data_IF_535553374878
#
_entry.id   IF_535553374878
#
_cell.length_a   1.000
_cell.length_b   1.000
_cell.length_c   1.000
_cell.angle_alpha   90.00
_cell.angle_beta   90.00
_cell.angle_gamma   90.00
#
_symmetry.space_group_name_H-M   'P 1'
#
loop_
_entity.id
_entity.type
_entity.pdbx_description
1 polymer ?
#
# COMPACT_ATOMS: atom_id res chain seq x y z
N UNK A 1 -13.59 44.88 -24.21
CA UNK A 1 -13.10 44.69 -22.80
C UNK A 1 -13.88 43.53 -21.77
N UNK A 2 -14.99 43.40 -21.92
CA UNK A 2 -16.09 42.83 -20.75
C UNK A 2 -15.57 41.72 -20.46
N UNK A 3 -14.91 40.81 -22.02
CA UNK A 3 -15.17 39.27 -22.14
C UNK A 3 -13.87 38.93 -21.89
N UNK A 4 -13.01 39.64 -22.09
CA UNK A 4 -11.40 39.60 -21.83
C UNK A 4 -11.08 39.29 -20.05
N UNK A 5 -12.01 40.54 -19.35
CA UNK A 5 -11.93 40.80 -18.23
C UNK A 5 -12.46 39.04 -17.14
N UNK A 6 -13.53 39.11 -17.68
CA UNK A 6 -14.19 37.11 -17.46
C UNK A 6 -12.74 36.25 -17.28
N UNK A 7 -12.37 36.54 -18.58
CA UNK A 7 -10.73 35.08 -18.53
C UNK A 7 -10.23 35.15 -17.53
N UNK A 8 -9.34 36.94 -17.55
CA UNK A 8 -8.58 36.85 -16.37
C UNK A 8 -9.25 36.76 -14.54
N UNK A 9 -10.58 36.88 -14.67
CA UNK A 9 -10.86 36.97 -13.18
C UNK A 9 -11.30 35.11 -13.19
N UNK A 10 -11.48 34.97 -14.13
CA UNK A 10 -11.57 32.77 -14.30
C UNK A 10 -9.99 32.55 -13.82
N UNK A 11 -8.78 32.60 -14.44
CA UNK A 11 -7.73 32.46 -14.29
C UNK A 11 -6.93 32.77 -12.94
N UNK A 12 -7.84 33.83 -12.53
CA UNK A 12 -6.80 34.33 -11.18
C UNK A 12 -7.95 33.59 -9.93
N UNK A 13 -9.11 32.97 -10.13
CA UNK A 13 -9.89 32.25 -9.47
C UNK A 13 -9.38 30.49 -9.69
N UNK A 14 -8.31 30.11 -10.30
CA UNK A 14 -8.01 29.03 -10.62
C UNK A 14 -6.45 28.59 -9.80
N UNK A 15 -5.95 29.75 -10.03
CA UNK A 15 -4.91 29.73 -8.87
C UNK A 15 -4.96 29.42 -7.71
N UNK A 16 -6.10 30.31 -6.96
CA UNK A 16 -6.42 30.24 -5.71
C UNK A 16 -6.82 28.77 -5.21
N UNK A 17 -6.89 28.03 -6.20
CA UNK A 17 -7.57 26.44 -5.55
C UNK A 17 -6.20 25.87 -4.92
N UNK A 18 -4.94 25.74 -5.18
CA UNK A 18 -3.96 25.00 -4.98
C UNK A 18 -3.16 25.18 -3.82
N UNK A 19 -3.34 24.34 -2.55
CA UNK A 19 -2.76 23.72 -1.91
C UNK A 19 -3.86 22.87 -0.86
N UNK A 20 -3.93 21.48 -1.17
CA UNK A 20 -4.63 20.86 -0.54
C UNK A 20 -3.25 19.64 0.07
N UNK A 21 -2.67 20.28 0.98
CA UNK A 21 -1.87 19.82 1.99
C UNK A 21 -2.46 18.37 2.74
N UNK A 22 -1.81 17.16 2.39
CA UNK A 22 -2.08 15.87 3.20
C UNK A 22 -1.87 15.89 4.46
N UNK A 23 -2.65 16.14 5.27
CA UNK A 23 -2.73 16.01 7.00
C UNK A 23 -2.42 14.01 7.15
N UNK A 24 -1.36 13.63 7.58
CA UNK A 24 -1.61 11.85 7.86
C UNK A 24 -1.98 12.27 9.41
N UNK A 25 -2.57 11.43 9.71
CA UNK A 25 -3.60 11.18 10.97
C UNK A 25 -3.26 9.81 11.78
N UNK A 26 -2.78 9.31 12.88
CA UNK A 26 -2.88 8.37 13.73
C UNK A 26 -4.76 7.75 14.11
N UNK A 27 -4.15 6.90 13.80
CA UNK A 27 -6.02 6.33 13.70
C UNK A 27 -5.93 4.50 14.20
N UNK A 28 -6.82 4.32 14.67
CA UNK A 28 -6.90 2.55 15.30
C UNK A 28 -7.49 2.19 13.46
N UNK A 29 -7.04 1.15 13.08
CA UNK A 29 -6.97 0.15 12.02
C UNK A 29 -7.09 -1.13 12.85
N UNK A 30 -7.88 -2.06 11.50
CA UNK A 30 -7.91 -3.48 11.31
C UNK A 30 -6.60 -3.73 10.44
N UNK A 31 -5.96 -4.60 10.38
CA UNK A 31 -4.81 -5.69 9.63
C UNK A 31 -5.13 -6.98 9.19
N UNK A 32 -4.26 -7.36 8.07
CA UNK A 32 -3.99 -8.21 8.14
C UNK A 32 -2.89 -8.43 7.16
N UNK A 33 -1.98 -10.19 6.63
CA UNK A 33 -1.29 -10.43 6.05
C UNK A 33 -1.58 -10.92 4.95
N UNK A 34 -0.92 -10.81 3.99
CA UNK A 34 -1.18 -12.10 3.10
C UNK A 34 0.16 -12.11 2.12
N UNK A 35 0.97 -13.30 2.29
CA UNK A 35 2.27 -13.95 1.70
C UNK A 35 2.15 -15.39 0.71
N UNK A 36 3.14 -15.06 -0.57
CA UNK A 36 3.04 -16.41 -1.46
C UNK A 36 4.57 -16.42 -1.47
N UNK A 37 4.56 -17.97 -1.58
CA UNK A 37 5.86 -18.37 -1.83
C UNK A 37 6.00 -18.62 -3.25
N UNK A 38 7.15 -18.02 -4.16
CA UNK A 38 6.85 -18.43 -5.34
C UNK A 38 7.56 -19.59 -5.90
N UNK A 39 7.93 -19.94 -5.02
CA UNK A 39 9.11 -21.69 -5.00
C UNK A 39 8.51 -23.03 -4.64
N UNK A 40 7.54 -22.97 -3.72
CA UNK A 40 5.75 -23.55 -3.17
C UNK A 40 5.03 -23.42 -3.37
N UNK A 41 3.91 -23.84 -4.28
CA UNK A 41 2.67 -23.51 -3.92
C UNK A 41 1.50 -23.31 -2.85
N UNK A 42 2.26 -22.91 -1.79
CA UNK A 42 2.17 -22.51 -0.48
C UNK A 42 1.74 -21.00 -0.14
N UNK A 43 0.67 -20.43 0.45
CA UNK A 43 0.08 -19.37 0.59
C UNK A 43 0.05 -19.20 1.91
N UNK A 44 0.39 -17.94 3.02
CA UNK A 44 0.08 -17.77 4.03
C UNK A 44 -0.80 -16.43 4.16
N UNK A 45 -1.66 -16.52 5.02
CA UNK A 45 -2.33 -15.48 5.67
C UNK A 45 -2.38 -15.34 7.14
N UNK A 46 -2.59 -14.21 7.59
CA UNK A 46 -2.37 -13.39 8.86
C UNK A 46 -3.66 -13.70 9.37
N UNK A 47 -4.02 -13.42 10.66
CA UNK A 47 -5.36 -12.92 11.28
C UNK A 47 -5.45 -11.54 11.02
N UNK A 48 -6.47 -11.24 11.33
CA UNK A 48 -7.23 -10.09 11.61
C UNK A 48 -7.15 -9.05 12.85
N UNK A 49 -5.69 -8.26 12.84
CA UNK A 49 -5.27 -8.09 14.14
C UNK A 49 -6.24 -6.23 13.76
N UNK A 50 -6.19 -5.85 15.21
CA UNK A 50 -6.56 -4.56 15.37
C UNK A 50 -5.00 -3.76 15.42
N UNK A 51 -5.15 -2.36 15.10
CA UNK A 51 -4.15 -1.91 15.22
C UNK A 51 -4.16 -0.52 15.97
N UNK A 52 -4.00 0.26 16.96
CA UNK A 52 -4.55 1.30 17.92
C UNK A 52 -3.96 2.41 17.17
N UNK A 53 -2.64 2.26 17.08
CA UNK A 53 -1.81 3.39 16.65
C UNK A 53 -0.80 3.83 15.21
N UNK A 54 -1.94 3.67 14.01
CA UNK A 54 -1.58 3.49 12.52
C UNK A 54 -1.62 4.70 12.03
N UNK A 55 -0.43 5.26 10.94
CA UNK A 55 -0.66 6.26 10.70
C UNK A 55 -1.13 6.36 8.83
N UNK A 56 -1.93 6.97 9.04
CA UNK A 56 -3.12 7.30 7.62
C UNK A 56 -2.75 8.56 6.74
N UNK A 57 -3.05 8.41 5.47
CA UNK A 57 -2.89 9.81 4.69
C UNK A 57 -4.53 9.96 4.71
N UNK A 58 -4.89 11.30 4.93
CA UNK A 58 -6.45 11.58 4.65
C UNK A 58 -6.49 11.97 3.61
N UNK A 59 -6.09 12.18 2.86
CA UNK A 59 -6.36 12.23 1.26
C UNK A 59 -6.31 10.97 0.68
N UNK A 60 -5.56 10.21 0.62
CA UNK A 60 -5.35 9.17 -0.24
C UNK A 60 -5.90 7.98 0.60
N UNK A 61 -6.14 7.90 1.53
CA UNK A 61 -6.19 6.86 2.79
C UNK A 61 -5.32 5.94 2.49
N UNK A 62 -4.23 6.25 2.22
CA UNK A 62 -2.90 5.33 2.28
C UNK A 62 -2.55 5.00 3.84
N UNK A 63 -1.83 3.72 4.19
CA UNK A 63 -1.24 3.28 5.26
C UNK A 63 -0.14 3.65 5.11
N UNK A 64 0.39 3.93 5.78
CA UNK A 64 2.30 5.24 5.93
C UNK A 64 2.77 4.08 6.67
N UNK A 65 4.02 3.37 5.83
CA UNK A 65 4.90 2.59 6.40
C UNK A 65 4.39 1.23 6.26
N UNK A 66 3.46 1.08 5.19
CA UNK A 66 3.17 -0.30 4.67
C UNK A 66 3.83 -1.06 4.37
N UNK A 67 4.81 -0.37 3.57
CA UNK A 67 6.30 -1.50 3.52
C UNK A 67 6.89 -1.77 4.67
N UNK A 68 7.20 -1.33 5.82
CA UNK A 68 7.40 -2.08 6.92
C UNK A 68 6.64 -3.16 7.71
N UNK A 69 5.46 -2.87 7.53
CA UNK A 69 4.79 -3.82 8.12
C UNK A 69 4.61 -5.30 6.90
N UNK A 70 5.14 -5.16 5.72
CA UNK A 70 5.01 -6.32 4.57
C UNK A 70 6.41 -6.78 5.37
N UNK A 71 7.54 -5.64 5.23
CA UNK A 71 8.76 -6.13 5.72
C UNK A 71 8.52 -7.23 7.58
N UNK A 72 7.89 -6.55 8.40
CA UNK A 72 7.37 -7.66 9.66
C UNK A 72 6.95 -8.65 9.08
N UNK A 73 5.82 -9.03 7.87
CA UNK A 73 5.13 -10.67 7.97
C UNK A 73 6.46 -11.12 7.27
N UNK A 74 7.50 -10.76 6.38
CA UNK A 74 8.71 -11.62 5.43
C UNK A 74 9.63 -12.37 6.59
N UNK A 75 10.23 -11.45 7.48
CA UNK A 75 10.56 -12.01 8.65
C UNK A 75 10.19 -12.69 9.92
N UNK A 76 8.98 -12.83 9.98
CA UNK A 76 8.32 -13.89 10.74
C UNK A 76 8.26 -14.85 10.12
N UNK A 77 7.85 -15.17 8.46
CA UNK A 77 7.51 -15.95 7.90
C UNK A 77 8.90 -17.03 7.52
N UNK A 78 10.24 -16.12 7.25
CA UNK A 78 11.33 -16.52 7.11
C UNK A 78 11.94 -16.90 8.27
N UNK A 79 11.38 -16.57 9.77
CA UNK A 79 12.44 -17.17 10.57
C UNK A 79 11.25 -18.37 11.24
N UNK A 80 10.20 -18.61 11.52
CA UNK A 80 9.33 -19.01 12.09
C UNK A 80 8.39 -20.10 10.86
N UNK A 81 8.41 -19.71 9.61
CA UNK A 81 8.13 -20.61 8.47
C UNK A 81 8.53 -21.46 7.72
N UNK A 82 9.78 -21.47 7.74
CA UNK A 82 11.22 -21.36 6.87
C UNK A 82 10.81 -21.07 5.15
N UNK A 83 9.74 -20.06 5.42
CA UNK A 83 9.60 -19.60 3.80
C UNK A 83 10.24 -18.46 3.21
N UNK A 84 11.52 -19.29 2.04
CA UNK A 84 12.33 -18.36 1.60
C UNK A 84 11.54 -17.48 1.18
N UNK A 85 12.26 -15.96 0.84
CA UNK A 85 11.60 -14.85 -0.50
C UNK A 85 10.15 -14.64 -0.64
N UNK A 86 9.45 -14.91 0.54
CA UNK A 86 8.19 -14.79 0.42
C UNK A 86 7.60 -13.00 -0.30
N UNK A 87 7.25 -13.31 -1.21
CA UNK A 87 5.94 -11.85 -1.60
C UNK A 87 4.78 -11.65 -0.52
N UNK A 88 5.30 -10.56 0.14
CA UNK A 88 4.09 -9.90 1.37
C UNK A 88 2.94 -8.97 0.23
N UNK A 89 2.23 -9.47 0.89
CA UNK A 89 1.19 -7.94 0.82
C UNK A 89 0.16 -7.66 2.05
N UNK A 90 -0.07 -6.60 1.99
CA UNK A 90 -0.54 -5.87 3.72
C UNK A 90 -2.37 -4.95 3.08
N UNK A 91 -3.09 -5.74 4.01
CA UNK A 91 -4.25 -4.54 3.78
C UNK A 91 -4.30 -4.38 5.28
N UNK A 92 -5.42 -3.37 5.07
CA UNK A 92 -6.47 -2.74 6.01
C UNK A 92 -7.56 -2.41 6.22
N UNK A 93 -8.17 -1.66 6.86
CA UNK A 93 -9.16 -1.42 6.90
C UNK A 93 -9.72 -0.78 8.41
N UNK A 94 -10.67 0.24 8.14
CA UNK A 94 -11.38 0.62 9.53
C UNK A 94 -12.42 -0.32 10.20
N UNK A 95 -13.32 -1.25 9.21
CA UNK A 95 -13.96 -1.86 9.64
C UNK A 95 -13.42 -3.31 9.83
N UNK A 96 -13.57 -4.19 10.42
CA UNK A 96 -13.17 -5.26 10.94
C UNK A 96 -14.03 -5.86 10.12
N UNK A 97 -15.39 -6.40 10.08
CA UNK A 97 -15.84 -6.86 9.05
C UNK A 97 -16.00 -7.26 7.59
N UNK A 98 -15.41 -5.86 7.07
CA UNK A 98 -15.14 -5.34 5.80
C UNK A 98 -14.08 -6.45 5.09
N UNK A 99 -12.85 -6.20 6.49
CA UNK A 99 -11.68 -6.91 6.12
C UNK A 99 -11.43 -8.27 6.27
N UNK A 100 -12.45 -8.71 7.46
CA UNK A 100 -12.81 -10.37 6.91
C UNK A 100 -13.14 -10.76 5.98
N UNK A 101 -14.02 -10.23 5.17
CA UNK A 101 -14.60 -10.94 4.45
C UNK A 101 -13.71 -10.91 2.69
N UNK A 102 -12.76 -9.48 2.81
CA UNK A 102 -11.58 -9.20 2.42
C UNK A 102 -10.57 -10.43 2.20
N UNK A 103 -10.22 -10.68 3.27
CA UNK A 103 -9.58 -11.82 4.02
C UNK A 103 -9.82 -13.36 3.46
N UNK A 104 -11.11 -13.63 3.67
CA UNK A 104 -12.00 -14.25 3.19
C UNK A 104 -11.42 -15.28 1.61
N UNK A 105 -12.13 -13.70 1.02
CA UNK A 105 -12.06 -13.85 -0.25
C UNK A 105 -10.65 -14.20 -1.04
N UNK A 106 -9.48 -13.59 -0.33
CA UNK A 106 -8.22 -13.58 -0.45
C UNK A 106 -7.74 -15.07 -0.52
N UNK A 107 -8.23 -15.86 0.77
CA UNK A 107 -8.19 -17.35 0.86
C UNK A 107 -8.76 -18.26 0.01
N UNK A 108 -10.10 -17.67 -0.46
CA UNK A 108 -10.62 -18.59 -1.27
C UNK A 108 -10.12 -18.63 -2.79
N UNK A 109 -9.41 -17.51 -3.06
CA UNK A 109 -9.02 -17.88 -4.46
C UNK A 109 -7.87 -18.17 -4.80
N UNK A 110 -6.84 -18.91 -3.85
CA UNK A 110 -5.89 -19.51 -3.87
C UNK A 110 -6.63 -20.79 -3.36
N UNK A 111 -7.11 -21.31 -2.22
CA UNK A 111 -7.81 -22.38 -2.44
C UNK A 111 -8.30 -22.91 -3.76
N UNK A 112 -9.04 -22.54 -4.36
CA UNK A 112 -9.71 -22.84 -6.05
C UNK A 112 -8.76 -24.00 -6.73
N UNK A 113 -7.38 -23.50 -6.47
CA UNK A 113 -6.13 -23.93 -7.27
C UNK A 113 -6.11 -25.66 -6.38
N UNK A 114 -5.66 -26.70 -7.04
CA UNK A 114 -5.75 -27.98 -6.36
C UNK A 114 -4.49 -28.54 -5.72
N UNK A 115 -3.54 -27.62 -6.36
CA UNK A 115 -1.86 -27.96 -6.31
C UNK A 115 -1.54 -26.57 -5.05
N UNK A 116 -2.68 -26.10 -4.46
CA UNK A 116 -2.51 -24.59 -3.60
C UNK A 116 -2.71 -24.77 -2.68
N UNK A 117 -1.61 -24.34 -1.31
CA UNK A 117 -2.46 -25.22 0.33
C UNK A 117 -1.72 -23.41 0.97
N UNK A 118 -3.21 -23.29 1.48
CA UNK A 118 -3.24 -21.68 2.28
C UNK A 118 -3.41 -21.76 3.35
N UNK A 119 -2.36 -21.73 4.51
CA UNK A 119 -1.68 -21.97 6.10
C UNK A 119 -2.29 -20.25 6.88
N UNK A 120 -2.56 -20.49 7.84
CA UNK A 120 -2.68 -19.41 8.67
C UNK A 120 -0.89 -19.08 9.26
N UNK A 121 -0.54 -17.92 9.35
CA UNK A 121 0.29 -17.56 10.16
C UNK A 121 0.17 -16.58 10.91
N UNK A 122 0.80 -16.53 12.50
CA UNK A 122 0.46 -16.03 13.63
C UNK A 122 1.41 -15.05 13.98
N UNK A 123 1.80 -13.99 12.71
CA UNK A 123 2.29 -12.69 12.78
C UNK A 123 2.05 -12.05 13.65
N UNK A 124 1.74 -11.20 14.22
CA UNK A 124 1.81 -9.82 15.16
C UNK A 124 2.28 -8.97 14.70
N UNK A 125 1.84 -8.13 13.90
CA UNK A 125 2.29 -6.69 13.50
C UNK A 125 2.58 -5.61 14.58
N UNK A 126 3.63 -5.00 14.97
CA UNK A 126 4.27 -4.23 15.56
C UNK A 126 3.68 -2.63 14.76
N UNK A 127 2.98 -1.42 15.84
CA UNK A 127 3.19 0.16 15.33
C UNK A 127 4.37 -0.09 14.86
N UNK A 128 4.42 0.77 13.11
CA UNK A 128 5.09 1.62 12.70
C UNK A 128 5.88 3.35 12.97
N UNK A 129 6.45 3.60 13.29
CA UNK A 129 6.67 4.88 13.64
C UNK A 129 6.61 6.00 12.29
N UNK A 130 6.15 7.00 12.44
CA UNK A 130 5.82 7.46 11.40
C UNK A 130 7.58 8.56 10.47
N UNK A 131 7.99 8.00 10.08
CA UNK A 131 9.20 8.76 9.51
C UNK A 131 8.76 10.18 7.86
N UNK A 132 8.80 11.06 8.05
CA UNK A 132 8.79 12.14 6.86
C UNK A 132 9.86 11.78 6.06
N UNK A 133 9.19 10.90 4.60
CA UNK A 133 9.33 10.45 3.58
C UNK A 133 9.89 11.87 3.06
N UNK A 134 11.37 11.96 2.81
CA UNK A 134 11.79 13.06 2.14
C UNK A 134 11.36 12.93 0.62
N UNK A 135 10.89 13.93 0.21
CA UNK A 135 10.85 13.80 -1.46
C UNK A 135 12.05 13.20 -2.54
N UNK A 136 12.01 11.90 -2.78
CA UNK A 136 13.28 11.04 -3.37
C UNK A 136 13.21 11.99 -5.18
N UNK A 137 14.29 12.97 -4.80
CA UNK A 137 14.81 13.60 -6.26
C UNK A 137 14.56 12.49 -7.10
N UNK A 138 14.19 12.00 -8.03
CA UNK A 138 13.72 11.33 -9.09
C UNK A 138 14.37 12.13 -10.33
N UNK A 139 16.13 12.16 -10.75
CA UNK A 139 16.16 12.87 -11.74
C UNK A 139 15.64 12.90 -13.11
N UNK A 140 15.00 13.60 -13.78
CA UNK A 140 14.02 13.94 -14.82
C UNK A 140 14.41 12.95 -15.55
N UNK A 141 13.94 11.70 -16.76
CA UNK A 141 14.32 11.18 -17.54
C UNK A 141 14.64 11.41 -18.69
N UNK A 142 15.98 11.25 -18.28
CA UNK A 142 17.06 11.63 -19.37
C UNK A 142 16.27 11.76 -21.08
N UNK A 143 16.27 12.73 -21.99
CA UNK A 143 15.33 12.57 -23.46
C UNK A 143 16.19 11.81 -24.34
N UNK A 144 15.89 10.30 -24.18
CA UNK A 144 16.54 9.68 -25.36
C UNK A 144 16.21 10.66 -27.02
N UNK A 145 17.73 10.95 -27.40
CA UNK A 145 17.56 11.43 -28.83
C UNK A 145 17.22 10.39 -29.59
N UNK A 146 16.07 9.78 -30.01
CA UNK A 146 16.32 9.18 -30.89
C UNK A 146 16.64 9.14 -32.47
N UNK A 147 17.99 8.73 -32.41
CA UNK A 147 19.07 9.07 -34.07
C UNK A 147 17.99 8.74 -35.12
N UNK A 148 17.21 9.10 -36.11
CA UNK A 148 16.53 8.59 -36.95
C UNK A 148 18.05 8.45 -37.94
N UNK A 149 17.89 6.99 -38.17
CA UNK A 149 18.91 6.27 -39.09
C UNK A 149 18.17 6.48 -40.61
N UNK A 150 17.99 7.94 -41.29
CA UNK A 150 18.17 7.92 -42.82
C UNK A 150 18.95 6.56 -43.44
N UNK A 151 17.82 5.97 -44.10
CA UNK A 151 18.07 4.91 -45.09
C UNK A 151 18.21 5.97 -46.15
#
# INVERSE_FOLDING_TARGET
>A
MRRSVFYVLFFFACLLCQNAEAKVKQKPIYIFGFAASFTDSIGYVTDVQYLDSAYVDTKNKFLIGRNMYSVQLQQYLQENMDCKNPITSIFFGEKKEKLQKKQLSVRRRYEKYKDYTVKTAGCVFAPVPYIEQEPMDFPAPEKIRKKHKKR
#
